data_IF_183747123156
#
_entry.id   IF_183747123156
#
_cell.length_a   1.000
_cell.length_b   1.000
_cell.length_c   1.000
_cell.angle_alpha   90.00
_cell.angle_beta   90.00
_cell.angle_gamma   90.00
#
_symmetry.space_group_name_H-M   'P 1'
#
loop_
_entity.id
_entity.type
_entity.pdbx_description
1 polymer ?
#
# COMPACT_ATOMS: atom_id res chain seq x y z
N UNK A 1 2.74 0.61 -4.80
CA UNK A 1 3.88 0.94 -5.72
C UNK A 1 2.89 2.08 -6.96
N UNK A 2 3.92 3.15 -7.30
CA UNK A 2 3.01 4.01 -8.37
C UNK A 2 3.89 3.84 -9.41
N UNK A 3 2.86 2.80 -10.11
CA UNK A 3 3.75 2.62 -11.55
C UNK A 3 2.99 2.48 -12.73
N UNK A 4 2.48 2.63 -14.16
CA UNK A 4 2.43 2.75 -15.45
C UNK A 4 2.91 2.16 -16.09
N UNK A 5 1.74 1.08 -16.74
CA UNK A 5 2.49 0.16 -18.01
C UNK A 5 1.60 0.68 -18.82
N UNK A 6 2.38 0.94 -20.14
CA UNK A 6 1.75 1.56 -21.49
C UNK A 6 2.35 0.75 -22.83
N UNK A 7 1.45 0.68 -23.67
CA UNK A 7 1.84 0.10 -24.73
C UNK A 7 1.79 1.20 -26.01
N UNK A 8 2.83 1.79 -26.32
CA UNK A 8 2.88 2.71 -27.69
C UNK A 8 3.41 2.52 -28.98
N UNK A 9 2.99 3.55 -29.94
CA UNK A 9 3.02 3.50 -31.42
C UNK A 9 3.70 4.74 -32.21
N UNK A 10 4.41 4.33 -32.84
CA UNK A 10 4.95 5.38 -34.10
C UNK A 10 4.00 5.42 -35.26
N UNK A 11 2.55 6.08 -35.12
CA UNK A 11 1.77 6.18 -36.03
C UNK A 11 2.55 7.72 -37.62
N UNK A 12 2.78 6.93 -38.78
CA UNK A 12 3.05 7.60 -39.52
C UNK A 12 2.51 9.05 -39.80
N UNK A 13 1.05 8.68 -39.20
CA UNK A 13 -0.41 9.69 -39.90
C UNK A 13 -0.38 11.03 -38.50
N UNK A 14 -0.18 10.36 -37.04
CA UNK A 14 -0.29 11.46 -35.98
C UNK A 14 1.06 11.25 -35.24
N UNK A 15 2.11 10.69 -35.44
CA UNK A 15 3.53 10.63 -34.55
C UNK A 15 3.36 9.42 -33.70
N UNK A 16 4.38 9.89 -32.64
CA UNK A 16 4.07 8.62 -31.67
C UNK A 16 2.80 8.86 -30.82
N UNK A 17 2.19 7.50 -30.25
CA UNK A 17 0.43 7.91 -30.20
C UNK A 17 1.02 7.12 -28.90
N UNK A 18 0.10 6.83 -27.75
CA UNK A 18 -0.36 6.01 -26.82
C UNK A 18 -1.41 5.53 -26.91
N UNK A 19 -1.78 4.33 -26.87
CA UNK A 19 -2.41 2.82 -27.74
C UNK A 19 -3.34 2.35 -26.38
N UNK A 20 -2.89 2.36 -24.75
CA UNK A 20 -3.15 1.52 -24.20
C UNK A 20 -1.96 1.24 -22.52
N UNK A 21 -2.99 2.05 -21.10
CA UNK A 21 -2.20 2.07 -20.26
C UNK A 21 -2.87 1.17 -19.65
N UNK A 22 -2.25 0.81 -18.47
CA UNK A 22 -2.94 0.36 -17.37
C UNK A 22 -1.94 0.78 -15.59
N UNK A 23 -2.63 0.95 -14.83
CA UNK A 23 -2.23 1.34 -13.59
C UNK A 23 -2.99 0.94 -12.33
N UNK A 24 -2.36 0.89 -11.59
CA UNK A 24 -2.39 0.26 -9.97
C UNK A 24 -3.17 1.69 -9.23
N UNK A 25 -4.16 0.93 -8.45
CA UNK A 25 -4.81 2.08 -7.56
C UNK A 25 -5.00 1.27 -6.07
N UNK A 26 -4.37 2.09 -4.77
CA UNK A 26 -4.74 1.54 -3.82
C UNK A 26 -5.68 2.19 -2.52
N UNK A 27 -6.86 1.75 -2.56
CA UNK A 27 -8.02 2.18 -1.72
C UNK A 27 -7.76 2.83 -0.36
N UNK A 28 -6.44 2.42 -0.08
CA UNK A 28 -6.19 3.75 1.75
C UNK A 28 -5.90 4.98 1.24
N UNK A 29 -5.87 5.36 0.16
CA UNK A 29 -6.38 7.45 -0.01
C UNK A 29 -7.73 7.51 -0.07
N UNK A 30 -7.65 7.08 1.20
CA UNK A 30 -9.14 7.86 1.73
C UNK A 30 -9.16 9.10 1.64
N UNK A 31 -9.10 10.46 0.14
CA UNK A 31 -9.93 11.75 0.55
C UNK A 31 -9.98 12.16 -1.10
N UNK A 32 -9.71 11.44 -2.11
CA UNK A 32 -10.04 11.95 -3.33
C UNK A 32 -11.17 11.20 -4.20
N UNK A 33 -11.53 10.17 -3.84
CA UNK A 33 -13.00 9.55 -4.49
C UNK A 33 -14.15 10.28 -4.63
N UNK A 34 -14.19 11.39 -3.47
CA UNK A 34 -15.70 12.04 -3.56
C UNK A 34 -15.21 13.00 -4.36
N UNK A 35 -14.27 13.55 -5.01
CA UNK A 35 -14.39 14.61 -6.07
C UNK A 35 -14.39 14.08 -7.20
N UNK A 36 -14.45 13.22 -7.88
CA UNK A 36 -14.45 12.17 -8.83
C UNK A 36 -16.11 11.95 -9.57
N UNK A 37 -16.69 11.97 -8.27
CA UNK A 37 -17.90 11.75 -9.05
C UNK A 37 -19.20 13.20 -8.82
N UNK A 38 -19.20 14.43 -9.00
CA UNK A 38 -19.47 15.46 -8.93
C UNK A 38 -18.69 16.62 -9.49
N UNK A 39 -18.76 16.61 -10.78
CA UNK A 39 -19.37 17.99 -11.60
C UNK A 39 -19.71 17.98 -12.97
N UNK A 40 -20.79 18.30 -13.23
CA UNK A 40 -21.40 18.14 -14.41
C UNK A 40 -20.76 19.50 -15.10
N UNK A 41 -21.19 19.28 -16.72
CA UNK A 41 -21.08 19.68 -17.88
C UNK A 41 -20.22 21.35 -18.13
N UNK A 42 -19.16 20.95 -18.46
CA UNK A 42 -18.65 22.59 -19.23
C UNK A 42 -17.68 22.29 -19.85
N UNK A 43 -17.54 22.43 -21.07
CA UNK A 43 -16.95 22.40 -22.16
C UNK A 43 -15.99 23.64 -21.79
N UNK A 44 -14.49 23.40 -21.53
CA UNK A 44 -13.34 23.95 -22.15
C UNK A 44 -12.48 23.74 -22.26
N UNK A 45 -11.45 23.54 -23.54
CA UNK A 45 -10.30 23.74 -23.74
C UNK A 45 -9.69 24.83 -22.84
N UNK A 46 -8.33 24.80 -22.18
CA UNK A 46 -7.79 25.54 -22.06
C UNK A 46 -6.93 26.43 -23.58
N UNK A 47 -7.26 27.65 -24.04
CA UNK A 47 -6.81 28.04 -25.15
C UNK A 47 -5.60 28.89 -24.32
N UNK A 48 -4.11 29.09 -24.72
CA UNK A 48 -3.39 30.14 -24.43
C UNK A 48 -3.90 31.22 -24.23
N UNK A 49 -4.03 32.14 -22.98
CA UNK A 49 -3.85 33.82 -22.68
C UNK A 49 -2.11 34.34 -23.30
N UNK A 50 -2.40 34.65 -24.16
CA UNK A 50 -1.37 35.99 -24.49
C UNK A 50 -2.48 36.79 -25.12
N UNK A 51 -2.54 38.24 -24.70
CA UNK A 51 -3.19 39.11 -25.08
C UNK A 51 -2.54 40.29 -24.73
N UNK A 52 -1.60 40.90 -25.45
CA UNK A 52 -1.97 42.92 -25.43
C UNK A 52 -0.95 42.79 -26.55
N UNK A 53 -2.16 43.87 -27.96
CA UNK A 53 -1.81 44.64 -28.93
C UNK A 53 -2.08 45.71 -28.71
N UNK A 54 -1.66 46.58 -29.30
CA UNK A 54 -2.31 48.08 -30.11
C UNK A 54 -2.41 47.69 -31.40
N UNK A 55 -3.55 48.47 -31.99
CA UNK A 55 -4.20 49.23 -33.00
C UNK A 55 -3.70 49.26 -34.27
N UNK A 56 -4.16 49.23 -35.30
CA UNK A 56 -5.07 49.91 -35.91
C UNK A 56 -5.71 49.02 -37.31
N UNK A 57 -7.20 49.24 -38.27
CA UNK A 57 -7.67 49.54 -39.29
C UNK A 57 -7.99 48.46 -40.23
N UNK A 58 -9.05 48.69 -40.47
CA UNK A 58 -9.94 47.73 -41.54
C UNK A 58 -9.56 48.23 -43.30
N UNK A 59 -10.44 47.71 -44.53
CA UNK A 59 -11.47 47.14 -44.28
C UNK A 59 -11.75 45.67 -45.31
N UNK A 60 -13.42 45.42 -45.25
CA UNK A 60 -13.61 44.98 -46.27
C UNK A 60 -13.74 43.11 -47.16
N UNK A 61 -14.51 42.77 -47.41
CA UNK A 61 -16.00 42.25 -47.13
C UNK A 61 -16.18 40.94 -48.10
N UNK A 62 -17.39 40.14 -46.92
CA UNK A 62 -18.25 39.21 -48.17
C UNK A 62 -18.75 38.64 -47.23
N UNK A 63 -20.20 38.60 -47.27
CA UNK A 63 -20.76 37.54 -46.04
C UNK A 63 -21.48 36.48 -47.04
N UNK A 64 -21.44 35.22 -46.45
CA UNK A 64 -22.36 34.49 -46.93
C UNK A 64 -22.93 33.69 -45.57
N UNK A 65 -24.12 33.29 -45.39
CA UNK A 65 -24.84 32.99 -44.12
C UNK A 65 -24.62 31.49 -44.11
N UNK A 66 -25.44 30.82 -42.83
CA UNK A 66 -24.66 29.42 -42.22
C UNK A 66 -26.16 28.70 -42.35
N UNK A 67 -25.76 27.73 -43.51
CA UNK A 67 -26.71 26.43 -43.47
C UNK A 67 -25.86 25.28 -42.98
N UNK A 68 -26.10 24.59 -41.85
CA UNK A 68 -25.72 23.01 -42.11
C UNK A 68 -24.35 22.86 -42.33
N UNK A 69 -23.28 22.57 -41.01
CA UNK A 69 -22.26 21.86 -40.79
C UNK A 69 -22.52 20.88 -39.87
N UNK A 70 -22.95 19.89 -39.91
CA UNK A 70 -23.20 18.69 -38.91
C UNK A 70 -21.18 18.61 -38.51
N UNK A 71 -21.10 18.68 -37.02
CA UNK A 71 -19.71 18.68 -36.90
C UNK A 71 -19.22 17.38 -36.85
N UNK A 72 -18.58 16.89 -37.84
CA UNK A 72 -18.05 15.62 -38.04
C UNK A 72 -16.89 15.44 -36.49
N UNK A 73 -17.67 14.36 -35.78
CA UNK A 73 -16.49 13.56 -34.86
C UNK A 73 -14.84 13.42 -35.43
N UNK A 74 -14.18 14.20 -34.47
CA UNK A 74 -12.97 13.85 -35.54
C UNK A 74 -12.38 12.15 -35.57
N UNK A 75 -12.35 12.11 -36.74
CA UNK A 75 -11.31 10.73 -37.24
C UNK A 75 -10.34 10.36 -36.35
N UNK A 76 -10.62 9.26 -35.21
CA UNK A 76 -9.21 8.94 -35.13
C UNK A 76 -8.82 8.10 -36.01
N UNK A 77 -7.57 8.13 -36.32
CA UNK A 77 -6.03 6.95 -36.66
C UNK A 77 -6.96 5.32 -36.53
N UNK A 78 -7.04 4.71 -37.65
CA UNK A 78 -7.60 2.97 -36.99
C UNK A 78 -6.56 2.67 -36.68
N UNK A 79 -4.80 2.59 -37.16
CA UNK A 79 -3.88 2.62 -36.42
C UNK A 79 -3.54 2.72 -34.91
N UNK A 80 -4.47 4.19 -34.58
CA UNK A 80 -4.21 4.49 -33.44
C UNK A 80 -5.15 3.94 -32.33
N UNK A 81 -5.89 3.24 -32.91
CA UNK A 81 -7.20 3.37 -32.27
C UNK A 81 -7.25 1.90 -31.03
N UNK A 82 -7.46 2.31 -29.66
CA UNK A 82 -8.08 1.79 -28.75
C UNK A 82 -9.55 1.10 -28.80
N UNK A 83 -9.85 -0.63 -29.12
CA UNK A 83 -11.13 -1.07 -28.92
C UNK A 83 -11.28 -2.29 -27.56
N UNK A 84 -12.21 -1.75 -27.50
CA UNK A 84 -12.65 -2.82 -26.36
C UNK A 84 -13.88 -3.31 -27.30
N UNK A 85 -13.70 -4.56 -26.97
CA UNK A 85 -14.48 -6.05 -28.09
C UNK A 85 -15.83 -5.30 -27.39
N UNK A 86 -17.28 -5.79 -28.22
CA UNK A 86 -18.75 -5.54 -27.77
C UNK A 86 -19.05 -6.44 -26.81
N UNK A 87 -20.18 -5.97 -25.79
CA UNK A 87 -20.28 -7.01 -24.36
C UNK A 87 -21.56 -7.69 -24.68
N UNK A 88 -21.12 -9.02 -25.92
CA UNK A 88 -21.78 -9.44 -26.39
C UNK A 88 -21.58 -11.60 -25.94
N UNK A 89 -20.22 -10.98 -25.65
CA UNK A 89 -19.81 -12.49 -25.54
C UNK A 89 -19.11 -13.26 -23.62
N UNK A 90 -20.40 -12.39 -22.83
CA UNK A 90 -20.22 -13.40 -21.51
C UNK A 90 -21.78 -12.95 -21.37
N UNK A 91 -22.55 -14.15 -21.18
CA UNK A 91 -23.60 -13.86 -20.62
C UNK A 91 -24.08 -14.13 -19.44
N UNK A 92 -23.31 -13.08 -18.58
CA UNK A 92 -23.65 -12.42 -17.84
C UNK A 92 -25.01 -11.08 -17.60
N UNK A 93 -26.04 -11.33 -17.32
CA UNK A 93 -26.93 -9.97 -17.05
C UNK A 93 -26.88 -9.29 -16.69
N UNK A 94 -27.33 -7.73 -17.38
CA UNK A 94 -27.48 -6.71 -16.64
C UNK A 94 -27.32 -5.81 -15.28
N UNK A 95 -27.07 -4.71 -14.76
CA UNK A 95 -27.54 -3.36 -14.31
C UNK A 95 -26.54 -2.80 -14.36
N UNK A 96 -26.20 -1.69 -15.20
CA UNK A 96 -25.85 -0.28 -14.46
C UNK A 96 -26.42 0.62 -15.75
N UNK A 97 -26.61 1.53 -15.82
CA UNK A 97 -27.57 2.84 -16.83
C UNK A 97 -25.85 3.29 -17.50
N UNK A 98 -26.08 3.38 -18.84
CA UNK A 98 -25.15 3.82 -19.74
C UNK A 98 -24.28 5.06 -19.48
N UNK A 99 -23.32 4.11 -18.71
CA UNK A 99 -21.77 5.08 -18.61
C UNK A 99 -21.05 4.37 -19.53
N UNK A 100 -20.61 5.07 -20.54
CA UNK A 100 -19.59 4.71 -21.88
C UNK A 100 -18.62 3.75 -20.77
N UNK A 101 -18.27 2.52 -21.54
CA UNK A 101 -17.32 1.43 -20.73
C UNK A 101 -15.60 2.20 -21.27
N UNK A 102 -15.43 2.56 -20.48
CA UNK A 102 -14.20 3.69 -20.27
C UNK A 102 -12.43 2.78 -20.38
N UNK A 103 -13.10 1.74 -20.20
CA UNK A 103 -11.76 0.90 -19.72
C UNK A 103 -12.13 -0.28 -19.43
N UNK A 104 -10.71 -1.33 -18.69
CA UNK A 104 -11.19 -2.45 -18.07
C UNK A 104 -11.11 -2.03 -16.97
N UNK A 105 -10.92 -2.95 -15.86
CA UNK A 105 -11.20 -2.92 -14.40
C UNK A 105 -10.57 -4.28 -13.59
N UNK A 106 -9.81 -4.51 -13.14
CA UNK A 106 -9.22 -5.97 -12.24
C UNK A 106 -9.10 -5.91 -11.13
N UNK A 107 -9.51 -6.46 -10.32
CA UNK A 107 -9.30 -6.70 -8.33
C UNK A 107 -8.38 -7.09 -8.26
N UNK A 108 -7.20 -7.51 -7.38
CA UNK A 108 -6.72 -8.44 -7.19
C UNK A 108 -7.05 -9.36 -6.25
N UNK A 109 -7.19 -10.58 -6.33
CA UNK A 109 -7.78 -11.66 -5.36
C UNK A 109 -6.87 -11.86 -3.99
N UNK A 110 -6.04 -11.30 -4.30
CA UNK A 110 -4.79 -11.43 -2.39
C UNK A 110 -4.94 -10.28 -1.88
N UNK A 111 -5.42 -9.04 -2.30
CA UNK A 111 -5.30 -7.90 -1.83
C UNK A 111 -6.34 -7.07 -2.41
N UNK A 112 -7.41 -6.87 -2.05
CA UNK A 112 -8.88 -6.19 -1.98
C UNK A 112 -8.70 -4.64 -2.18
N UNK A 113 -7.88 -4.10 -1.74
CA UNK A 113 -7.44 -2.72 -1.81
C UNK A 113 -6.89 -2.25 -2.82
N UNK A 114 -6.29 -3.42 -3.57
CA UNK A 114 -5.38 -3.00 -5.28
C UNK A 114 -6.34 -3.18 -6.05
N UNK A 115 -6.59 -2.11 -7.05
CA UNK A 115 -7.89 -2.26 -8.63
C UNK A 115 -6.43 -2.25 -9.01
N UNK A 116 -6.44 -2.85 -10.42
CA UNK A 116 -5.72 -2.72 -11.92
C UNK A 116 -6.92 -1.80 -12.65
N UNK A 117 -6.80 -0.49 -13.06
CA UNK A 117 -7.40 0.14 -14.17
C UNK A 117 -7.04 0.22 -15.36
N UNK A 118 -7.21 0.12 -16.69
CA UNK A 118 -6.86 -0.14 -18.02
C UNK A 118 -7.76 0.74 -18.87
N UNK A 119 -6.92 1.73 -19.75
CA UNK A 119 -7.68 2.68 -20.18
C UNK A 119 -6.71 3.36 -21.76
N UNK A 120 -7.02 4.22 -22.27
CA UNK A 120 -6.29 4.40 -23.47
C UNK A 120 -5.09 5.70 -22.57
N UNK A 121 -5.62 6.07 -21.82
CA UNK A 121 -4.87 7.80 -20.94
C UNK A 121 -5.13 7.38 -19.42
N UNK A 122 -4.12 8.24 -19.03
CA UNK A 122 -4.18 7.95 -17.48
C UNK A 122 -5.74 9.45 -17.17
N UNK A 123 -6.06 8.94 -16.23
CA UNK A 123 -7.54 10.23 -16.13
C UNK A 123 -6.92 11.19 -15.37
N UNK A 124 -5.46 11.43 -14.55
CA UNK A 124 -5.14 12.30 -14.24
C UNK A 124 -4.23 13.43 -14.85
N UNK A 125 -4.16 14.61 -15.46
CA UNK A 125 -3.84 15.14 -16.39
C UNK A 125 -1.84 15.48 -16.30
N UNK A 126 -1.84 15.18 -15.08
CA UNK A 126 -0.14 15.46 -14.61
C UNK A 126 0.15 13.88 -15.47
N UNK A 127 0.00 12.90 -14.87
CA UNK A 127 -0.40 11.70 -15.28
C UNK A 127 -0.28 11.44 -16.68
N UNK A 128 -0.87 12.21 -17.81
CA UNK A 128 -0.91 12.12 -18.61
C UNK A 128 0.02 12.77 -19.44
N UNK A 129 0.72 13.81 -18.92
CA UNK A 129 1.67 14.79 -19.39
C UNK A 129 2.78 13.70 -19.68
N UNK A 130 3.17 13.19 -18.56
CA UNK A 130 4.36 11.82 -18.30
C UNK A 130 4.05 11.26 -18.80
N UNK A 131 3.09 10.01 -19.20
CA UNK A 131 3.22 9.53 -20.01
C UNK A 131 3.15 9.68 -21.76
N UNK A 132 2.68 10.92 -21.77
CA UNK A 132 2.79 10.89 -23.27
C UNK A 132 4.27 11.83 -23.88
N UNK A 133 4.68 11.89 -22.84
CA UNK A 133 6.62 12.65 -22.92
C UNK A 133 7.23 11.42 -23.21
N UNK A 134 6.76 10.61 -21.89
CA UNK A 134 7.29 8.94 -21.94
C UNK A 134 7.45 8.46 -23.55
N UNK A 135 6.08 8.45 -24.19
CA UNK A 135 5.70 7.95 -25.35
C UNK A 135 6.34 8.68 -26.54
N UNK A 136 6.82 9.76 -26.50
CA UNK A 136 7.59 10.73 -27.49
C UNK A 136 9.12 10.62 -27.43
N UNK A 137 9.51 10.32 -26.30
CA UNK A 137 11.05 10.32 -26.07
C UNK A 137 11.19 8.79 -26.40
N UNK A 138 10.51 7.55 -26.33
CA UNK A 138 10.81 6.20 -26.15
C UNK A 138 10.66 5.93 -27.89
N UNK A 139 9.84 6.58 -28.80
CA UNK A 139 10.03 6.44 -30.24
C UNK A 139 10.34 7.17 -31.00
N UNK A 140 10.81 8.53 -30.34
CA UNK A 140 11.07 9.37 -31.44
C UNK A 140 12.79 10.16 -31.19
N UNK A 141 13.41 10.09 -30.04
CA UNK A 141 14.49 10.47 -29.22
C UNK A 141 15.38 9.29 -28.58
N UNK A 142 14.71 8.33 -28.25
CA UNK A 142 15.44 7.51 -27.06
C UNK A 142 16.40 6.69 -27.98
N UNK A 143 17.81 6.15 -28.65
CA UNK A 143 18.02 5.13 -29.32
C UNK A 143 18.88 3.77 -28.79
N UNK A 144 18.31 3.08 -29.23
CA UNK A 144 19.25 1.69 -28.91
C UNK A 144 19.98 1.05 -30.11
N UNK A 145 20.96 0.54 -29.77
CA UNK A 145 21.81 -0.40 -30.85
C UNK A 145 21.05 -1.60 -31.79
N UNK A 146 20.86 -1.42 -33.22
CA UNK A 146 19.92 -2.81 -33.37
C UNK A 146 18.68 -2.25 -33.47
N UNK A 147 18.29 -0.86 -32.99
CA UNK A 147 16.47 0.00 -33.34
C UNK A 147 15.54 -1.11 -32.28
N UNK A 148 15.79 -2.05 -31.90
CA UNK A 148 15.28 -3.07 -30.81
C UNK A 148 15.70 -3.43 -29.72
N UNK A 149 14.99 -3.46 -28.32
CA UNK A 149 15.20 -3.14 -26.79
C UNK A 149 14.96 -2.44 -25.58
N UNK A 150 15.68 -2.78 -24.81
CA UNK A 150 15.37 -2.10 -23.71
C UNK A 150 16.13 -0.63 -23.42
N UNK A 151 15.39 0.26 -23.08
CA UNK A 151 16.26 1.63 -22.68
C UNK A 151 15.65 2.20 -21.38
N UNK A 152 16.28 2.67 -20.88
CA UNK A 152 16.22 3.14 -19.25
C UNK A 152 16.42 4.87 -19.50
N UNK A 153 15.40 6.04 -19.05
CA UNK A 153 15.83 6.91 -19.41
C UNK A 153 14.47 8.26 -18.31
N UNK A 154 14.59 9.25 -17.87
CA UNK A 154 13.82 9.85 -17.06
C UNK A 154 14.61 11.19 -16.47
N UNK A 155 13.48 11.44 -15.73
CA UNK A 155 13.79 13.23 -14.55
C UNK A 155 13.36 12.71 -13.37
N UNK A 156 13.38 13.51 -12.61
CA UNK A 156 12.67 13.64 -11.19
C UNK A 156 11.34 14.23 -10.94
N UNK A 157 11.28 15.05 -12.55
CA UNK A 157 9.98 15.67 -12.63
C UNK A 157 8.77 15.07 -13.43
N UNK A 158 9.15 14.28 -14.36
CA UNK A 158 8.34 13.19 -15.44
C UNK A 158 8.00 12.08 -15.04
N UNK A 159 9.17 11.44 -13.35
CA UNK A 159 9.51 9.74 -13.74
C UNK A 159 10.17 9.88 -14.44
N UNK A 160 10.62 7.97 -14.03
CA UNK A 160 11.87 7.07 -14.61
C UNK A 160 11.12 6.32 -15.66
N UNK A 161 11.31 6.09 -16.94
CA UNK A 161 10.94 4.85 -17.90
C UNK A 161 11.23 3.94 -18.67
N UNK A 162 11.32 2.71 -18.00
CA UNK A 162 11.85 1.64 -18.82
C UNK A 162 10.95 1.39 -19.75
N UNK A 163 11.72 1.30 -21.51
CA UNK A 163 11.02 1.55 -22.83
C UNK A 163 11.72 0.39 -23.30
N UNK A 164 10.98 -0.55 -23.89
CA UNK A 164 10.95 -1.93 -24.85
C UNK A 164 10.54 -1.85 -26.24
N UNK A 165 11.54 -1.28 -27.08
CA UNK A 165 11.20 -1.25 -28.65
C UNK A 165 11.36 -2.20 -29.11
N UNK A 166 10.45 -2.14 -30.11
CA UNK A 166 10.81 -3.47 -30.94
C UNK A 166 9.08 -3.67 -32.19
N UNK A 167 9.59 -3.96 -33.35
CA UNK A 167 8.90 -3.81 -34.56
C UNK A 167 8.09 -5.29 -34.98
N UNK A 168 7.32 -4.43 -35.44
CA UNK A 168 5.61 -5.29 -36.11
C UNK A 168 5.66 -5.23 -37.25
N UNK A 169 5.90 -6.94 -37.98
CA UNK A 169 5.67 -6.64 -39.56
C UNK A 169 4.21 -6.62 -40.07
N UNK A 170 3.93 -5.53 -41.05
CA UNK A 170 2.78 -5.38 -41.89
C UNK A 170 2.87 -5.21 -43.06
N UNK A 171 2.19 -5.53 -43.78
CA UNK A 171 2.20 -5.37 -45.55
C UNK A 171 1.28 -4.16 -45.97
N UNK A 172 0.94 -3.35 -45.22
CA UNK A 172 -0.28 -2.50 -45.22
C UNK A 172 1.23 -1.13 -45.29
N UNK A 173 1.90 -1.40 -43.89
CA UNK A 173 2.94 -0.41 -43.96
C UNK A 173 3.99 0.07 -44.31
N UNK A 174 4.26 1.02 -44.09
CA UNK A 174 5.91 1.62 -44.75
C UNK A 174 6.71 0.58 -44.14
N UNK A 175 7.60 0.48 -45.49
CA UNK A 175 9.07 -0.69 -45.11
C UNK A 175 8.74 -2.30 -44.13
N UNK A 176 7.06 -2.61 -44.67
CA UNK A 176 6.31 -3.65 -44.05
C UNK A 176 6.61 -3.86 -42.89
N UNK A 177 6.96 -3.01 -42.03
CA UNK A 177 7.39 -2.81 -40.59
C UNK A 177 6.83 -1.72 -39.73
N UNK A 178 5.89 -1.83 -38.60
CA UNK A 178 5.43 -0.76 -37.63
C UNK A 178 6.61 -0.65 -35.85
N UNK A 179 6.73 0.24 -35.70
CA UNK A 179 7.05 0.59 -34.22
C UNK A 179 6.48 0.80 -33.63
N UNK A 180 6.56 -0.47 -32.48
CA UNK A 180 5.92 0.05 -30.79
C UNK A 180 6.66 0.00 -29.74
N UNK A 181 6.67 0.45 -28.96
CA UNK A 181 7.08 0.43 -27.48
C UNK A 181 6.05 -0.52 -26.14
N UNK A 182 6.86 -0.73 -25.57
CA UNK A 182 6.37 -1.79 -24.14
C UNK A 182 6.95 -0.57 -23.19
N UNK A 183 6.51 0.76 -22.29
CA UNK A 183 6.79 1.41 -21.70
C UNK A 183 6.37 1.21 -19.91
N UNK A 184 7.18 1.17 -19.04
CA UNK A 184 7.32 1.37 -17.80
C UNK A 184 7.48 2.65 -17.17
N UNK A 185 6.47 3.31 -16.77
CA UNK A 185 6.47 4.63 -15.90
C UNK A 185 6.74 4.68 -14.54
N UNK A 186 7.67 5.04 -13.81
CA UNK A 186 7.71 4.78 -12.11
C UNK A 186 8.64 6.10 -11.56
N UNK A 187 7.84 6.68 -10.33
CA UNK A 187 9.20 7.94 -9.80
C UNK A 187 9.97 7.21 -9.27
N UNK A 188 10.34 6.12 -8.52
CA UNK A 188 11.54 5.33 -8.14
C UNK A 188 12.61 5.40 -9.03
N UNK A 189 13.87 5.67 -8.95
CA UNK A 189 14.69 5.37 -10.13
C UNK A 189 15.37 4.26 -9.21
N UNK A 190 15.71 3.94 -8.32
CA UNK A 190 16.46 2.34 -7.70
C UNK A 190 15.86 1.24 -7.73
N UNK A 191 14.18 1.39 -7.37
CA UNK A 191 13.40 0.47 -7.66
C UNK A 191 13.31 -0.24 -8.82
N UNK A 192 13.71 0.85 -9.89
CA UNK A 192 13.22 0.68 -11.48
C UNK A 192 14.12 0.08 -12.18
N UNK A 193 15.65 0.69 -11.60
CA UNK A 193 16.81 -0.07 -11.82
C UNK A 193 17.22 -1.72 -11.46
N UNK A 194 16.98 -1.51 -10.27
CA UNK A 194 16.55 -2.91 -9.39
C UNK A 194 15.46 -4.10 -10.38
N UNK A 195 14.46 -3.49 -10.68
CA UNK A 195 13.56 -4.10 -11.13
C UNK A 195 13.66 -4.68 -12.92
N UNK A 196 15.46 -4.15 -13.40
CA UNK A 196 15.13 -4.09 -14.88
C UNK A 196 15.04 -5.50 -15.26
N UNK A 197 15.93 -6.32 -15.20
CA UNK A 197 15.98 -8.15 -15.92
C UNK A 197 14.44 -8.86 -15.65
N UNK A 198 13.59 -8.39 -14.74
CA UNK A 198 12.79 -8.99 -14.98
C UNK A 198 11.38 -8.09 -15.49
N UNK A 199 11.45 -7.09 -15.63
CA UNK A 199 10.59 -6.03 -16.46
C UNK A 199 10.78 -6.45 -18.08
N UNK A 200 12.33 -6.48 -18.15
CA UNK A 200 13.11 -6.80 -19.64
C UNK A 200 12.22 -7.93 -20.15
N UNK A 201 12.68 -9.13 -19.31
CA UNK A 201 12.23 -10.08 -19.32
C UNK A 201 10.81 -10.27 -19.92
N UNK A 202 10.32 -9.46 -19.25
CA UNK A 202 8.57 -9.81 -19.57
C UNK A 202 7.70 -8.83 -20.89
N UNK A 203 8.35 -7.97 -20.89
CA UNK A 203 8.36 -7.29 -22.05
C UNK A 203 8.83 -8.04 -23.03
N UNK A 204 10.09 -8.57 -23.38
CA UNK A 204 10.58 -9.86 -24.25
C UNK A 204 9.53 -10.25 -24.61
N UNK A 205 9.20 -10.99 -23.48
CA UNK A 205 8.07 -12.19 -23.82
C UNK A 205 6.97 -11.73 -24.32
N UNK A 206 6.27 -10.70 -23.95
CA UNK A 206 4.93 -9.74 -24.66
C UNK A 206 5.23 -9.48 -26.08
N UNK A 207 6.37 -8.61 -26.87
CA UNK A 207 6.80 -8.00 -27.68
C UNK A 207 7.06 -9.62 -28.92
N UNK A 208 7.65 -10.66 -28.33
CA UNK A 208 7.91 -12.04 -29.21
C UNK A 208 6.97 -12.34 -29.44
N UNK A 209 5.84 -13.26 -28.83
CA UNK A 209 4.60 -13.58 -28.78
C UNK A 209 3.40 -12.44 -29.90
N UNK A 210 3.56 -10.79 -30.13
CA UNK A 210 3.40 -10.05 -30.99
C UNK A 210 4.07 -10.32 -32.40
N UNK A 211 5.31 -10.36 -31.98
CA UNK A 211 5.81 -10.53 -33.25
C UNK A 211 5.38 -11.77 -34.34
N UNK A 212 5.63 -13.16 -33.40
CA UNK A 212 5.47 -13.81 -33.95
C UNK A 212 3.78 -13.92 -34.78
N UNK A 213 2.67 -13.84 -33.56
CA UNK A 213 1.48 -13.29 -34.29
C UNK A 213 1.31 -12.72 -35.59
N UNK A 214 2.12 -11.63 -35.68
CA UNK A 214 2.32 -10.93 -36.80
C UNK A 214 2.95 -11.64 -38.08
N UNK A 215 3.97 -12.32 -38.07
CA UNK A 215 5.34 -12.85 -38.86
C UNK A 215 4.41 -14.16 -39.40
N UNK A 216 3.15 -14.95 -38.88
CA UNK A 216 2.01 -15.91 -39.83
C UNK A 216 1.24 -14.89 -40.68
N UNK A 217 0.62 -13.90 -39.78
CA UNK A 217 0.04 -13.22 -40.80
C UNK A 217 0.27 -12.60 -41.78
N UNK A 218 1.72 -11.89 -41.55
CA UNK A 218 2.11 -11.72 -43.13
C UNK A 218 2.53 -12.34 -43.68
N UNK A 219 3.35 -13.50 -44.01
CA UNK A 219 3.55 -14.91 -44.52
C UNK A 219 2.75 -15.21 -45.64
N UNK A 220 1.23 -15.53 -44.21
CA UNK A 220 -0.34 -16.34 -44.82
C UNK A 220 -0.38 -14.74 -46.25
N UNK A 221 -0.44 -13.54 -45.83
CA UNK A 221 -0.38 -12.60 -46.60
C UNK A 221 -0.11 -12.24 -48.14
N UNK A 222 1.04 -12.79 -47.64
CA UNK A 222 2.44 -12.76 -49.31
C UNK A 222 2.06 -13.90 -49.84
N UNK A 223 1.86 -15.48 -48.99
CA UNK A 223 1.65 -16.80 -50.34
C UNK A 223 0.25 -16.34 -50.68
N UNK A 224 -0.81 -15.99 -50.26
CA UNK A 224 -2.08 -15.32 -51.17
C UNK A 224 -1.60 -14.52 -51.92
N UNK A 225 -0.94 -13.47 -51.81
CA UNK A 225 -0.77 -12.62 -53.24
C UNK A 225 0.11 -13.25 -54.23
N UNK A 226 0.82 -14.13 -53.77
CA UNK A 226 1.87 -15.06 -54.61
C UNK A 226 1.04 -15.59 -55.58
N UNK A 227 0.16 -16.64 -54.98
CA UNK A 227 -0.54 -17.38 -55.80
C UNK A 227 -1.85 -16.71 -56.25
N UNK A 228 -2.54 -15.65 -56.62
CA UNK A 228 -2.91 -14.90 -57.37
C UNK A 228 -2.33 -14.27 -58.73
N UNK A 229 -1.02 -13.75 -58.50
CA UNK A 229 -0.46 -13.77 -59.61
C UNK A 229 0.44 -14.54 -60.71
N UNK A 230 0.49 -15.99 -60.17
CA UNK A 230 0.32 -17.23 -61.32
C UNK A 230 -0.80 -16.85 -61.95
N UNK A 231 -2.36 -17.04 -61.04
CA UNK A 231 -3.23 -16.89 -62.51
C UNK A 231 -3.52 -16.11 -63.23
N UNK A 232 -2.98 -15.11 -62.59
CA UNK A 232 -2.88 -13.51 -63.42
C UNK A 232 -2.23 -13.43 -64.41
N UNK A 233 -1.18 -14.09 -64.78
CA UNK A 233 -0.19 -14.20 -65.77
C UNK A 233 -0.74 -15.10 -67.27
N UNK A 234 -1.57 -16.03 -66.65
CA UNK A 234 -2.74 -16.76 -68.00
C UNK A 234 -4.04 -16.01 -68.39
N UNK A 235 -4.73 -15.28 -67.38
CA UNK A 235 -5.42 -14.28 -67.70
C UNK A 235 -5.20 -13.06 -68.43
N UNK A 236 -4.91 -12.66 -69.96
CA UNK A 236 -4.50 -11.49 -70.14
C UNK A 236 -5.47 -10.06 -70.07
N UNK A 237 -6.69 -10.32 -68.88
CA UNK A 237 -7.29 -9.37 -68.96
C UNK A 237 -7.53 -8.88 -67.58
N UNK A 238 -6.06 -8.24 -67.01
CA UNK A 238 -5.53 -7.72 -65.47
C UNK A 238 -4.99 -6.27 -65.84
N UNK A 239 -5.61 -5.53 -64.94
CA UNK A 239 -5.27 -4.27 -65.14
C UNK A 239 -3.87 -4.38 -65.46
N UNK A 240 -3.43 -3.44 -65.87
CA UNK A 240 -2.16 -2.90 -66.51
C UNK A 240 -1.16 -2.29 -65.32
N UNK A 241 0.17 -2.21 -65.29
CA UNK A 241 0.99 -1.71 -64.58
C UNK A 241 0.91 -0.26 -63.96
N UNK A 242 1.03 0.48 -63.23
CA UNK A 242 0.92 1.88 -63.24
C UNK A 242 1.93 2.61 -63.91
N UNK A 243 1.71 3.17 -65.05
CA UNK A 243 2.22 3.80 -66.18
C UNK A 243 3.08 5.41 -65.36
N UNK A 244 2.53 5.52 -64.21
CA UNK A 244 2.97 6.85 -63.98
C UNK A 244 3.34 6.79 -62.47
N UNK A 245 4.81 7.45 -61.66
CA UNK A 245 4.74 7.65 -60.35
C UNK A 245 3.99 8.36 -59.83
N UNK A 246 2.95 9.49 -60.10
CA UNK A 246 2.33 9.44 -59.23
C UNK A 246 0.72 8.65 -58.48
N UNK A 247 0.66 7.66 -59.64
CA UNK A 247 -0.49 6.84 -59.29
C UNK A 247 -0.04 5.59 -58.33
N UNK A 248 1.37 5.35 -58.26
CA UNK A 248 1.75 5.04 -57.20
C UNK A 248 2.20 5.54 -55.79
N UNK A 249 2.05 6.93 -55.78
CA UNK A 249 2.42 8.06 -54.45
C UNK A 249 1.04 7.97 -54.16
N UNK A 250 0.29 7.94 -54.55
CA UNK A 250 -1.24 8.46 -54.35
C UNK A 250 -1.60 7.14 -53.58
N UNK A 251 -2.05 5.82 -54.08
CA UNK A 251 -1.83 4.76 -53.49
C UNK A 251 -2.04 3.94 -52.24
N UNK A 252 -0.01 4.48 -51.94
CA UNK A 252 0.05 4.56 -50.54
C UNK A 252 -0.43 5.70 -49.63
N UNK A 253 -0.82 6.82 -50.24
CA UNK A 253 -0.82 7.95 -49.31
C UNK A 253 -2.41 7.79 -48.77
N UNK A 254 -3.45 6.87 -49.69
CA UNK A 254 -4.66 7.10 -49.13
C UNK A 254 -5.23 5.52 -48.54
N UNK A 255 -4.50 4.39 -48.63
CA UNK A 255 -4.72 3.55 -47.28
C UNK A 255 -5.00 3.71 -45.88
N UNK A 256 -5.84 3.64 -45.27
CA UNK A 256 -5.75 3.80 -44.08
C UNK A 256 -5.22 2.58 -43.12
N UNK A 257 -4.08 2.56 -42.20
CA UNK A 257 -3.35 1.71 -41.71
C UNK A 257 -4.53 0.92 -40.49
N UNK A 258 -4.36 -0.63 -40.81
CA UNK A 258 -5.65 -0.85 -40.16
C UNK A 258 -5.20 -0.85 -39.00
N UNK A 259 -5.75 -1.28 -37.67
CA UNK A 259 -5.80 -1.24 -36.21
C UNK A 259 -4.63 -2.40 -35.57
N UNK A 260 -3.96 -2.57 -34.84
CA UNK A 260 -3.33 -3.33 -34.29
C UNK A 260 -4.26 -4.73 -33.83
N UNK A 261 -5.51 -4.75 -33.37
CA UNK A 261 -6.41 -5.82 -33.69
C UNK A 261 -6.96 -6.46 -35.05
N UNK A 262 -6.70 -6.31 -35.91
CA UNK A 262 -7.43 -6.21 -37.43
C UNK A 262 -6.04 -6.98 -37.88
N UNK A 263 -4.86 -6.42 -37.11
CA UNK A 263 -3.46 -7.08 -38.35
C UNK A 263 -3.24 -8.36 -37.64
N UNK A 264 -3.26 -8.15 -35.94
CA UNK A 264 -3.40 -9.29 -35.44
C UNK A 264 -4.31 -10.60 -35.59
N UNK A 265 -5.53 -10.42 -35.88
CA UNK A 265 -6.39 -11.11 -36.20
C UNK A 265 -6.93 -11.51 -35.06
N UNK A 266 -6.82 -10.77 -33.52
CA UNK A 266 -7.04 -10.99 -32.35
C UNK A 266 -8.18 -10.20 -31.54
N UNK A 267 -9.10 -10.15 -31.79
CA UNK A 267 -10.45 -9.66 -31.13
C UNK A 267 -9.98 -9.18 -29.42
N UNK A 268 -9.19 -9.85 -28.70
CA UNK A 268 -9.49 -9.91 -27.51
C UNK A 268 -7.76 -10.07 -26.71
N UNK A 269 -7.20 -8.67 -27.62
CA UNK A 269 -5.79 -8.37 -27.49
C UNK A 269 -5.41 -7.82 -26.77
N UNK A 270 -6.33 -6.19 -26.11
CA UNK A 270 -6.61 -5.13 -25.14
C UNK A 270 -6.93 -6.21 -23.65
N UNK A 271 -7.66 -7.19 -24.15
CA UNK A 271 -8.14 -7.65 -22.89
C UNK A 271 -6.73 -8.84 -22.27
N UNK A 272 -6.09 -9.88 -22.97
CA UNK A 272 -4.97 -10.10 -23.11
C UNK A 272 -3.80 -9.02 -22.60
N UNK A 273 -3.95 -7.97 -23.24
CA UNK A 273 -2.65 -7.16 -22.51
C UNK A 273 -2.86 -6.26 -20.86
N UNK A 274 -3.78 -5.93 -21.48
CA UNK A 274 -4.63 -5.47 -19.62
C UNK A 274 -4.07 -6.67 -18.60
N UNK A 275 -4.58 -8.08 -18.71
CA UNK A 275 -4.41 -8.75 -17.89
C UNK A 275 -2.66 -9.22 -17.60
N UNK A 276 -2.00 -8.66 -18.66
CA UNK A 276 -0.61 -9.12 -18.61
C UNK A 276 0.26 -7.87 -17.51
N UNK A 277 -0.87 -6.88 -18.26
CA UNK A 277 -0.05 -5.84 -17.50
C UNK A 277 -0.31 -5.57 -15.76
N UNK A 278 -1.35 -5.90 -15.73
CA UNK A 278 -1.62 -5.75 -14.39
C UNK A 278 -1.11 -6.79 -13.50
N UNK A 279 -0.80 -7.89 -13.84
CA UNK A 279 0.30 -9.31 -13.39
C UNK A 279 1.53 -8.52 -13.39
N UNK A 280 2.02 -8.04 -14.47
CA UNK A 280 3.13 -7.38 -14.69
C UNK A 280 3.49 -6.29 -13.12
N UNK A 281 2.64 -5.68 -12.79
CA UNK A 281 2.36 -4.86 -11.84
C UNK A 281 2.28 -5.32 -10.89
N UNK A 282 1.75 -6.44 -10.35
CA UNK A 282 1.08 -7.51 -8.81
C UNK A 282 2.95 -7.59 -8.77
N UNK A 283 3.28 -8.31 -10.01
CA UNK A 283 4.51 -9.13 -9.52
C UNK A 283 5.99 -8.65 -9.44
N UNK A 284 5.96 -7.36 -9.71
CA UNK A 284 6.90 -6.41 -9.54
C UNK A 284 7.04 -5.05 -8.42
N UNK A 285 5.60 -5.27 -7.97
CA UNK A 285 5.49 -4.32 -6.88
C UNK A 285 5.39 -5.33 -5.56
N UNK A 286 5.11 -6.92 -5.74
CA UNK A 286 5.34 -7.83 -4.60
C UNK A 286 7.40 -8.28 -4.82
N UNK A 287 8.44 -7.53 -5.84
CA UNK A 287 9.81 -8.07 -5.58
C UNK A 287 10.62 -7.85 -3.95
N UNK A 288 10.05 -6.37 -4.00
CA UNK A 288 10.96 -6.13 -3.03
C UNK A 288 10.13 -5.81 -1.84
N UNK A 289 10.05 -6.31 -0.92
CA UNK A 289 9.08 -6.17 0.18
C UNK A 289 10.34 -6.30 1.38
N UNK A 290 9.89 -4.69 2.14
CA UNK A 290 10.77 -4.93 3.78
C UNK A 290 10.04 -5.89 4.34
N UNK A 291 10.83 -6.43 5.07
CA UNK A 291 10.63 -7.72 6.13
C UNK A 291 10.91 -7.25 7.21
N UNK A 292 10.32 -6.45 8.25
CA UNK A 292 10.24 -5.49 9.17
C UNK A 292 10.30 -7.18 10.56
N UNK A 293 12.15 -7.30 11.24
CA UNK A 293 11.98 -8.09 11.52
C UNK A 293 12.11 -7.78 13.29
N UNK A 294 10.94 -7.95 13.73
CA UNK A 294 10.87 -7.43 15.14
C UNK A 294 11.71 -8.51 16.28
N UNK A 295 12.80 -7.90 16.62
CA UNK A 295 13.28 -8.28 17.56
C UNK A 295 12.46 -9.19 18.67
N UNK A 296 13.09 -10.28 18.85
CA UNK A 296 12.56 -11.26 19.78
C UNK A 296 12.10 -10.71 21.23
N UNK A 297 10.92 -11.16 21.29
CA UNK A 297 10.24 -10.03 22.26
C UNK A 297 10.88 -11.08 23.67
N UNK A 298 11.72 -10.62 24.71
CA UNK A 298 12.04 -10.89 25.81
C UNK A 298 11.97 -12.46 26.70
N UNK A 299 10.20 -11.99 26.86
CA UNK A 299 9.21 -12.94 27.43
C UNK A 299 7.94 -12.79 26.56
N UNK A 300 7.26 -14.18 26.54
CA UNK A 300 6.48 -14.06 25.23
C UNK A 300 4.91 -13.49 26.05
N UNK A 301 4.31 -13.24 25.02
CA UNK A 301 3.18 -12.19 25.71
C UNK A 301 1.91 -12.88 26.71
N UNK A 302 2.29 -13.71 27.51
CA UNK A 302 1.63 -13.70 28.95
C UNK A 302 1.87 -13.15 29.79
N UNK A 303 3.12 -12.87 29.73
CA UNK A 303 3.40 -11.76 31.38
C UNK A 303 3.30 -10.04 30.54
N UNK A 304 2.47 -9.59 30.77
CA UNK A 304 1.93 -7.91 30.41
C UNK A 304 2.81 -7.67 31.85
N UNK A 305 3.92 -6.80 31.36
CA UNK A 305 4.61 -6.36 31.75
C UNK A 305 3.50 -4.83 32.11
N UNK A 306 3.35 -5.10 33.23
CA UNK A 306 2.43 -3.38 33.86
C UNK A 306 3.23 -2.42 33.89
N UNK A 307 2.79 -1.31 32.88
CA UNK A 307 3.70 -0.22 32.81
C UNK A 307 4.32 0.57 33.83
N UNK A 308 3.75 -0.20 35.09
CA UNK A 308 4.47 0.20 36.56
C UNK A 308 5.72 -0.34 36.65
N UNK A 309 6.47 -1.27 35.82
CA UNK A 309 7.79 -1.56 36.18
C UNK A 309 8.86 -1.09 35.52
N UNK A 310 8.93 -0.20 34.87
CA UNK A 310 9.93 0.38 33.90
C UNK A 310 10.44 1.17 34.76
N UNK A 311 9.91 1.45 36.02
CA UNK A 311 10.75 2.84 36.85
C UNK A 311 12.16 2.67 38.11
N UNK A 312 12.60 1.20 37.64
CA UNK A 312 13.62 0.74 38.43
C UNK A 312 15.02 0.69 37.54
N UNK A 313 15.49 1.59 36.62
CA UNK A 313 16.25 1.31 35.93
C UNK A 313 17.09 2.78 35.54
N UNK A 314 16.36 4.28 36.01
CA UNK A 314 17.11 5.36 35.74
C UNK A 314 17.64 5.78 37.41
N UNK A 315 18.77 5.88 37.52
CA UNK A 315 19.64 6.22 38.97
C UNK A 315 20.02 7.51 38.83
N UNK A 316 19.45 8.48 38.60
CA UNK A 316 19.91 9.69 38.01
C UNK A 316 19.44 11.23 38.58
N UNK A 317 17.99 10.85 38.95
CA UNK A 317 17.06 12.03 38.99
C UNK A 317 16.79 12.02 40.18
N UNK A 318 17.93 12.72 41.01
CA UNK A 318 17.13 13.75 42.24
C UNK A 318 16.23 14.48 42.04
N UNK A 319 14.65 13.64 42.09
CA UNK A 319 13.75 14.44 42.27
C UNK A 319 13.05 14.92 43.71
N UNK A 320 13.91 16.53 44.40
CA UNK A 320 13.43 16.92 45.49
C UNK A 320 12.08 17.23 45.24
N UNK A 321 11.26 16.33 45.75
CA UNK A 321 9.54 16.93 45.64
C UNK A 321 9.00 17.16 46.87
N UNK A 322 8.27 17.79 47.45
CA UNK A 322 7.82 18.51 48.59
C UNK A 322 7.04 17.07 49.62
N UNK A 323 7.65 17.40 50.78
CA UNK A 323 6.43 16.77 51.62
C UNK A 323 5.13 17.50 51.82
N UNK A 324 4.29 16.45 51.69
CA UNK A 324 2.57 16.59 51.37
C UNK A 324 2.31 15.42 51.11
N UNK A 325 2.04 14.30 52.06
CA UNK A 325 1.34 13.31 51.82
C UNK A 325 -0.12 13.82 52.07
N UNK A 326 -0.82 14.42 51.04
CA UNK A 326 -2.30 14.53 50.97
C UNK A 326 -3.26 13.19 51.13
N UNK A 327 -3.65 13.31 52.63
CA UNK A 327 -4.50 12.18 52.40
C UNK A 327 -6.17 13.42 52.02
N UNK A 328 -6.23 12.61 51.36
CA UNK A 328 -7.62 13.51 50.05
C UNK A 328 -8.64 12.62 51.01
N UNK A 329 -9.40 13.84 52.14
CA UNK A 329 -10.63 13.26 52.10
C UNK A 329 -11.71 13.47 51.56
N UNK A 330 -12.56 12.88 50.90
CA UNK A 330 -14.16 12.68 50.20
C UNK A 330 -14.66 11.49 50.39
N UNK A 331 -15.74 11.12 51.13
CA UNK A 331 -16.82 10.48 50.72
C UNK A 331 -16.42 8.36 50.71
N UNK A 332 -16.35 7.83 51.56
CA UNK A 332 -16.35 6.29 51.39
C UNK A 332 -15.10 5.54 50.97
N UNK A 333 -13.76 6.21 51.12
CA UNK A 333 -12.92 5.42 50.43
C UNK A 333 -12.06 4.63 51.66
N UNK A 334 -11.75 3.74 51.56
CA UNK A 334 -10.63 2.18 52.25
C UNK A 334 -9.40 3.08 52.36
N UNK A 335 -8.90 2.45 53.01
CA UNK A 335 -7.15 2.93 53.15
C UNK A 335 -6.62 2.20 51.76
N UNK A 336 -6.28 2.50 50.57
CA UNK A 336 -5.19 1.88 49.45
C UNK A 336 -4.20 2.30 49.35
N UNK A 337 -3.25 1.56 48.98
CA UNK A 337 -1.51 1.58 48.67
C UNK A 337 -1.35 1.30 47.61
N UNK A 338 -1.53 2.31 46.57
CA UNK A 338 -1.41 2.58 45.12
C UNK A 338 0.19 1.85 44.50
N UNK A 339 1.40 3.10 45.08
CA UNK A 339 2.32 2.71 44.39
C UNK A 339 3.23 2.24 45.82
N UNK A 340 4.26 0.97 44.93
CA UNK A 340 5.27 0.69 45.73
C UNK A 340 6.14 1.98 46.91
N UNK A 341 6.30 3.03 46.08
CA UNK A 341 6.83 4.13 47.01
C UNK A 341 5.92 4.39 48.26
N UNK A 342 5.05 4.74 48.08
CA UNK A 342 3.68 4.68 49.33
C UNK A 342 4.10 3.74 50.45
N UNK A 343 4.39 2.27 49.67
CA UNK A 343 4.65 1.37 50.90
C UNK A 343 5.83 1.24 51.06
N UNK A 344 7.38 1.64 50.67
CA UNK A 344 8.43 2.07 51.04
C UNK A 344 8.73 3.02 51.89
N UNK A 345 7.97 4.18 51.90
CA UNK A 345 7.71 5.36 53.23
C UNK A 345 6.92 5.06 53.94
N UNK A 346 6.16 3.95 54.23
CA UNK A 346 5.25 3.24 54.89
C UNK A 346 6.11 2.12 56.29
N UNK A 347 6.74 1.50 55.31
CA UNK A 347 7.70 0.70 55.94
C UNK A 347 9.15 0.88 56.34
N UNK A 348 9.75 1.97 55.92
CA UNK A 348 10.89 2.42 56.02
C UNK A 348 12.03 1.56 55.26
N UNK A 349 13.36 2.26 54.77
CA UNK A 349 14.13 1.34 54.53
C UNK A 349 14.58 0.08 54.46
N UNK A 350 14.72 -0.25 55.92
CA UNK A 350 15.21 -1.60 56.67
C UNK A 350 14.06 -2.41 56.26
N UNK A 351 12.78 -2.23 57.06
CA UNK A 351 11.78 -3.29 57.13
C UNK A 351 11.43 -3.89 55.40
N UNK A 352 11.53 -2.34 54.63
CA UNK A 352 11.14 -3.01 52.81
C UNK A 352 12.68 -3.95 52.53
N UNK A 353 13.56 -3.27 52.73
CA UNK A 353 14.58 -4.14 52.35
C UNK A 353 14.26 -5.60 52.41
N UNK A 354 13.63 -5.73 54.04
CA UNK A 354 13.51 -7.78 53.97
C UNK A 354 12.78 -8.23 53.38
N UNK A 355 11.47 -6.88 53.47
CA UNK A 355 10.14 -7.82 52.62
C UNK A 355 10.57 -8.13 51.39
N UNK A 356 11.12 -7.37 50.25
CA UNK A 356 11.00 -7.17 49.20
C UNK A 356 12.44 -8.29 49.08
N UNK A 357 13.68 -8.81 49.75
CA UNK A 357 14.26 -9.70 49.50
C UNK A 357 13.64 -11.24 49.77
N UNK A 358 12.98 -10.88 51.16
CA UNK A 358 11.91 -12.32 51.30
C UNK A 358 11.46 -13.11 50.04
N UNK A 359 10.35 -11.71 49.59
CA UNK A 359 9.88 -12.14 48.37
C UNK A 359 10.59 -12.90 46.86
N UNK A 360 11.61 -11.86 46.95
CA UNK A 360 12.11 -12.41 45.28
C UNK A 360 13.09 -13.64 45.90
N UNK A 361 13.54 -14.23 47.01
CA UNK A 361 13.79 -15.60 47.52
C UNK A 361 12.72 -16.59 47.41
N UNK A 362 11.55 -16.30 47.05
CA UNK A 362 10.84 -17.29 47.04
C UNK A 362 9.80 -17.95 48.33
N UNK A 363 10.44 -16.59 49.02
CA UNK A 363 9.38 -17.32 50.72
C UNK A 363 8.05 -16.62 50.54
N UNK A 364 7.33 -17.15 51.52
CA UNK A 364 5.95 -16.73 51.44
C UNK A 364 5.37 -15.45 52.22
N UNK A 365 5.57 -14.76 51.66
CA UNK A 365 5.05 -13.23 52.03
C UNK A 365 3.20 -13.42 52.81
N UNK A 366 3.04 -12.81 54.06
CA UNK A 366 2.17 -13.15 54.49
C UNK A 366 1.52 -11.51 54.91
N UNK A 367 0.22 -11.18 54.78
CA UNK A 367 -0.06 -9.80 54.78
C UNK A 367 -1.51 -10.23 56.14
N UNK A 368 -1.26 -9.67 56.97
CA UNK A 368 -2.67 -9.41 57.87
C UNK A 368 -3.28 -8.48 58.51
N UNK A 369 -4.13 -8.30 57.97
CA UNK A 369 -4.77 -6.76 58.51
C UNK A 369 -6.28 -7.15 58.80
N UNK A 370 -7.15 -6.05 59.63
CA UNK A 370 -8.74 -6.52 59.45
C UNK A 370 -9.14 -6.12 58.50
N UNK A 371 -8.42 -5.01 57.56
CA UNK A 371 -9.11 -4.67 56.36
C UNK A 371 -8.65 -5.32 55.12
N UNK A 372 -9.55 -5.68 54.28
CA UNK A 372 -9.39 -6.37 52.97
C UNK A 372 -8.63 -5.39 52.40
N UNK A 373 -8.93 -4.32 51.76
CA UNK A 373 -9.02 -3.42 50.74
C UNK A 373 -7.37 -3.12 50.65
N UNK A 374 -7.00 -2.74 52.10
CA UNK A 374 -5.59 -2.37 52.42
C UNK A 374 -4.54 -3.47 51.96
N UNK A 375 -5.42 -4.73 52.59
CA UNK A 375 -4.66 -6.31 52.06
C UNK A 375 -4.00 -6.04 50.45
N UNK A 376 -5.40 -6.21 49.94
CA UNK A 376 -5.57 -6.00 48.28
C UNK A 376 -4.69 -5.20 47.94
N UNK A 377 -4.24 -3.74 48.16
CA UNK A 377 -3.73 -3.21 47.81
C UNK A 377 -2.56 -2.95 47.50
N UNK A 378 -1.68 -3.65 48.83
CA UNK A 378 -0.54 -4.16 49.13
C UNK A 378 -0.34 -5.74 47.79
N UNK A 379 -0.74 -6.22 48.16
CA UNK A 379 -0.56 -7.64 47.40
C UNK A 379 -0.55 -7.45 45.82
N UNK A 380 -0.94 -6.30 45.35
CA UNK A 380 -1.25 -6.09 43.98
C UNK A 380 0.17 -5.25 44.00
N UNK A 381 0.36 -4.22 44.46
CA UNK A 381 1.44 -3.77 44.43
C UNK A 381 3.44 -4.40 44.61
N UNK A 382 3.14 -5.48 45.42
CA UNK A 382 3.99 -6.62 45.58
C UNK A 382 4.29 -7.32 44.23
N UNK A 383 2.95 -7.76 43.76
CA UNK A 383 2.76 -8.77 42.78
C UNK A 383 3.19 -8.22 41.45
N UNK A 384 3.85 -6.98 41.07
CA UNK A 384 4.58 -6.40 40.23
C UNK A 384 5.85 -6.49 40.26
N UNK A 385 6.65 -6.91 41.04
CA UNK A 385 7.53 -6.80 41.14
C UNK A 385 8.26 -8.11 40.81
N UNK A 386 7.58 -9.29 40.60
CA UNK A 386 8.65 -10.55 40.08
C UNK A 386 6.89 -10.90 38.57
N UNK A 387 7.57 -11.59 38.10
CA UNK A 387 6.88 -12.49 36.76
C UNK A 387 5.86 -12.95 37.34
N UNK A 388 4.56 -12.92 36.25
CA UNK A 388 3.45 -13.67 36.79
C UNK A 388 3.25 -14.78 37.59
N UNK A 389 4.31 -15.96 36.25
CA UNK A 389 4.38 -16.90 36.81
C UNK A 389 5.22 -16.98 37.73
N UNK A 390 5.75 -16.53 38.66
CA UNK A 390 6.68 -16.37 40.01
C UNK A 390 5.52 -15.93 40.97
N UNK A 391 4.47 -15.92 40.53
CA UNK A 391 3.46 -14.94 41.75
C UNK A 391 2.34 -16.03 41.67
N UNK A 392 2.31 -16.88 43.07
CA UNK A 392 0.55 -17.28 43.28
C UNK A 392 0.23 -16.92 44.44
N UNK A 393 -1.29 -16.31 43.67
CA UNK A 393 -1.47 -15.40 45.12
C UNK A 393 -3.24 -15.62 45.61
N UNK A 394 -3.23 -15.71 46.97
CA UNK A 394 -4.56 -15.69 47.73
C UNK A 394 -4.97 -14.43 48.36
N UNK A 395 -5.61 -13.92 48.22
CA UNK A 395 -5.97 -12.32 47.69
C UNK A 395 -6.80 -12.17 49.28
N UNK A 396 -7.46 -12.84 50.71
CA UNK A 396 -7.52 -12.80 51.81
C UNK A 396 -8.26 -13.41 52.08
N UNK A 397 -7.61 -14.42 53.24
CA UNK A 397 -8.42 -15.95 54.38
C UNK A 397 -8.54 -15.88 55.35
N UNK A 398 -9.12 -16.55 55.85
CA UNK A 398 -9.52 -16.47 57.45
C UNK A 398 -8.50 -17.60 58.03
N UNK A 399 -8.04 -18.25 57.67
CA UNK A 399 -6.96 -19.81 57.79
C UNK A 399 -5.71 -19.75 56.88
N UNK A 400 -4.72 -19.91 57.82
CA UNK A 400 -3.84 -19.61 57.13
C UNK A 400 -3.51 -21.05 56.12
N UNK A 401 -2.45 -20.80 54.57
CA UNK A 401 -2.47 -21.74 53.75
C UNK A 401 -0.79 -21.87 53.45
N UNK A 402 -0.17 -23.08 53.70
CA UNK A 402 1.22 -23.35 53.12
C UNK A 402 1.48 -22.61 52.00
N UNK A 403 3.20 -22.57 51.86
CA UNK A 403 3.88 -22.10 50.20
C UNK A 403 3.91 -23.01 49.72
N UNK A 404 3.46 -24.15 49.39
CA UNK A 404 2.90 -24.67 48.39
C UNK A 404 1.59 -24.70 47.58
N UNK A 405 0.65 -23.62 47.87
CA UNK A 405 -0.50 -23.16 47.61
C UNK A 405 -0.24 -21.55 47.12
N UNK A 406 0.32 -20.76 47.78
CA UNK A 406 0.40 -19.76 47.34
C UNK A 406 2.01 -19.11 48.24
N UNK A 407 2.34 -17.87 47.37
CA UNK A 407 3.84 -17.61 48.19
C UNK A 407 2.90 -16.05 48.29
N UNK A 408 2.18 -15.53 47.80
CA UNK A 408 1.69 -14.50 48.75
C UNK A 408 0.56 -14.66 49.21
N UNK A 409 -0.04 -14.39 50.56
CA UNK A 409 -1.71 -14.48 51.35
C UNK A 409 -1.82 -13.46 52.13
N UNK A 410 -2.56 -12.92 51.47
CA UNK A 410 -3.81 -12.20 52.74
C UNK A 410 -4.29 -12.83 53.85
N UNK A 411 -4.62 -12.35 54.94
CA UNK A 411 -4.95 -13.17 56.10
C UNK A 411 -5.91 -11.58 57.05
N UNK A 412 -6.74 -12.15 57.65
CA UNK A 412 -7.43 -11.51 58.58
C UNK A 412 -6.62 -11.97 60.08
N UNK A 413 -6.50 -10.36 60.10
CA UNK A 413 -5.48 -9.80 62.06
C UNK A 413 -6.27 -10.82 62.71
N UNK A 414 -7.02 -11.82 63.01
CA UNK A 414 -7.38 -13.00 64.05
C UNK A 414 -6.77 -14.17 63.55
N UNK A 415 -6.56 -14.41 63.05
CA UNK A 415 -6.14 -16.08 62.25
C UNK A 415 -4.95 -16.14 63.00
N UNK A 416 -4.87 -17.32 63.48
CA UNK A 416 -3.41 -18.05 63.83
C UNK A 416 -2.68 -18.64 62.85
N UNK A 417 -1.30 -18.50 63.21
CA UNK A 417 -0.44 -19.41 62.39
C UNK A 417 -0.05 -20.43 63.08
N UNK A 418 0.37 -21.93 62.58
CA UNK A 418 0.72 -22.79 63.23
C UNK A 418 1.88 -22.61 63.44
N UNK A 419 1.92 -23.16 64.74
CA UNK A 419 3.74 -23.14 65.13
C UNK A 419 4.84 -24.01 64.97
N UNK A 420 4.01 -25.19 63.70
CA UNK A 420 4.72 -25.59 63.47
C UNK A 420 5.52 -25.16 62.29
N UNK A 421 5.13 -23.56 61.40
CA UNK A 421 5.74 -23.42 60.66
C UNK A 421 7.09 -22.54 60.61
N UNK A 422 8.09 -23.12 59.76
CA UNK A 422 9.59 -22.59 59.65
C UNK A 422 9.19 -21.05 59.67
N UNK A 423 9.65 -20.38 60.45
CA UNK A 423 9.68 -18.67 60.44
C UNK A 423 10.93 -18.33 59.74
N UNK A 424 11.73 -19.60 59.32
CA UNK A 424 12.98 -18.58 58.06
C UNK A 424 11.97 -18.53 56.78
N UNK A 425 11.45 -19.14 56.28
CA UNK A 425 10.89 -19.27 55.38
C UNK A 425 9.37 -18.20 54.74
N UNK A 426 9.24 -17.57 55.72
CA UNK A 426 7.98 -16.67 55.84
C UNK A 426 8.61 -15.36 56.20
N UNK A 427 8.12 -14.32 55.50
CA UNK A 427 7.96 -12.69 55.78
C UNK A 427 6.53 -12.39 56.34
N UNK A 428 6.28 -12.17 57.91
CA UNK A 428 4.70 -11.81 57.93
C UNK A 428 4.98 -9.95 58.07
N UNK A 429 3.88 -9.60 57.45
CA UNK A 429 3.63 -8.11 56.89
C UNK A 429 1.97 -7.84 58.31
N UNK A 430 2.24 -7.34 59.66
CA UNK A 430 1.24 -6.90 60.21
C UNK A 430 0.66 -5.79 60.19
N UNK A 431 -0.48 -5.50 59.48
CA UNK A 431 -1.01 -4.16 59.56
C UNK A 431 -2.47 -3.97 60.66
N UNK A 432 -1.80 -3.51 61.65
CA UNK A 432 -2.92 -2.77 62.78
C UNK A 432 -3.51 -1.74 62.47
N UNK A 433 -4.80 -1.15 62.71
CA UNK A 433 -5.07 -0.17 62.56
C UNK A 433 -5.75 0.11 64.08
N UNK A 434 -4.78 1.18 64.38
CA UNK A 434 -4.93 1.70 65.93
C UNK A 434 -6.28 2.82 65.59
N UNK A 435 -7.04 2.61 66.27
CA UNK A 435 -8.29 3.78 67.01
C UNK A 435 -7.95 4.70 67.86
N UNK A 436 -7.28 5.81 67.16
CA UNK A 436 -7.26 6.72 68.33
C UNK A 436 -7.97 8.12 68.49
N UNK A 437 -8.97 8.47 69.31
CA UNK A 437 -9.82 9.63 69.26
C UNK A 437 -9.26 10.40 69.80
N UNK A 438 -8.20 11.22 68.93
CA UNK A 438 -8.17 12.91 68.96
C UNK A 438 -8.26 13.05 67.03
N UNK A 439 -8.40 13.80 66.46
CA UNK A 439 -7.89 14.34 65.17
C UNK A 439 -6.90 14.20 65.10
N UNK A 440 -6.32 13.02 64.24
CA UNK A 440 -5.04 13.00 62.99
C UNK A 440 -5.40 11.14 62.94
N UNK A 441 -5.91 10.98 61.52
CA UNK A 441 -5.81 9.59 61.95
C UNK A 441 -4.18 9.25 61.73
N UNK A 442 -3.42 9.09 62.91
CA UNK A 442 -2.05 8.90 62.49
C UNK A 442 -2.76 6.79 62.71
N UNK A 443 -1.93 6.59 61.37
CA UNK A 443 -1.91 5.17 61.54
C UNK A 443 -0.77 4.81 62.02
N UNK A 444 -0.82 3.96 62.67
CA UNK A 444 0.44 3.85 63.91
C UNK A 444 0.70 2.21 62.97
N UNK A 445 1.35 1.74 62.24
CA UNK A 445 1.69 0.38 61.59
C UNK A 445 2.95 -0.03 62.95
N UNK A 446 2.14 -0.92 63.43
CA UNK A 446 3.13 -1.72 64.56
C UNK A 446 3.73 -2.64 63.57
N UNK A 447 4.62 -2.57 63.40
CA UNK A 447 5.47 -3.64 62.21
C UNK A 447 6.19 -3.97 63.32
N UNK A 448 5.44 -5.33 63.57
CA UNK A 448 6.32 -6.49 64.04
C UNK A 448 6.46 -7.60 63.30
N UNK A 449 7.69 -7.32 62.61
CA UNK A 449 8.47 -8.09 61.72
C UNK A 449 9.37 -8.72 62.96
N UNK A 450 8.71 -10.05 62.40
CA UNK A 450 9.24 -11.17 63.63
C UNK A 450 10.14 -11.78 62.30
N UNK A 451 11.25 -11.15 62.67
CA UNK A 451 12.84 -11.59 61.93
C UNK A 451 13.73 -12.38 63.23
N UNK A 452 13.64 -13.58 63.55
CA UNK A 452 14.65 -14.22 64.34
C UNK A 452 15.65 -13.83 63.46
N UNK A 453 17.06 -13.84 63.18
CA UNK A 453 18.16 -13.51 62.62
C UNK A 453 18.23 -14.99 61.19
#
# INVERSE_FOLDING_TARGET
>A
MNAIVSLVHFCEADGPSVMFCTQAFHENAVEDIADCLSISSGRHSPVSDHIEGSKENIPFSNRKDPSNVSRSVPVSCASCSFSIPPLDTLGVVKIYNSTEIKGFRTNDDENPMVTYVGSRYPQHSQLYAAVRQACVRSLSCEFCQGREGPVLFGDDKNGYVLSYMFKIKDNQARGFQRWYSFIFLMTDRVYLVASWPFLVSKFRILATNLQTKANQMFERENAAREGRHDDAFMSRSGPLPPTSPDQFLRRRANQPLRSLVELLKTKDLFIQLHANFSWILKACGKRLQEKHVNDQKLFPNSCALSQKTIMFLDPINEFKMSRNSTFYQNGEFGTQIVHLKSLYDLLGISNFRKLILNFVRDNQLIIRSSDRDITKSVITVIKDLVPSNCCSVIEYENKYQPRTKCNILGLNATTQIPNEVDKLIICLLDILLIIIIVVVVVVVLFVNLFLTL
#
